data_IF_992780226385
#
_entry.id   IF_992780226385
#
_cell.length_a   1.000
_cell.length_b   1.000
_cell.length_c   1.000
_cell.angle_alpha   90.00
_cell.angle_beta   90.00
_cell.angle_gamma   90.00
#
_symmetry.space_group_name_H-M   'P 1'
#
loop_
_entity.id
_entity.type
_entity.pdbx_description
1 polymer ?
#
# COMPACT_ATOMS: atom_id res chain seq x y z
N UNK A 1 -51.28 -9.92 24.26
CA UNK A 1 -50.82 -10.20 23.24
C UNK A 1 -49.39 -8.96 23.09
N UNK A 2 -48.18 -9.64 22.93
CA UNK A 2 -46.98 -8.28 22.56
C UNK A 2 -46.67 -8.56 21.06
N UNK A 3 -46.19 -7.65 20.73
CA UNK A 3 -46.01 -7.12 19.71
C UNK A 3 -44.51 -7.91 18.98
N UNK A 4 -44.76 -8.81 17.54
CA UNK A 4 -43.73 -9.30 17.66
C UNK A 4 -42.66 -8.20 16.96
N UNK A 5 -41.46 -8.37 17.42
CA UNK A 5 -40.30 -7.63 16.64
C UNK A 5 -39.84 -7.27 15.37
N UNK A 6 -40.40 -6.99 14.69
CA UNK A 6 -40.18 -6.57 13.06
C UNK A 6 -39.03 -5.81 12.88
N UNK A 7 -37.57 -6.24 13.53
CA UNK A 7 -35.93 -5.46 13.48
C UNK A 7 -35.64 -6.26 12.50
N UNK A 8 -35.55 -7.66 12.25
CA UNK A 8 -34.21 -8.70 11.35
C UNK A 8 -34.28 -8.07 9.92
N UNK A 9 -35.77 -7.93 9.42
CA UNK A 9 -35.65 -8.07 8.18
C UNK A 9 -35.07 -6.76 7.08
N UNK A 10 -35.05 -5.48 7.72
CA UNK A 10 -34.74 -4.24 7.27
C UNK A 10 -33.36 -4.27 7.23
N UNK A 11 -32.22 -4.77 8.00
CA UNK A 11 -31.03 -4.64 7.80
C UNK A 11 -30.58 -5.59 7.06
N UNK A 12 -31.16 -6.81 6.82
CA UNK A 12 -30.86 -7.61 5.43
C UNK A 12 -30.83 -7.16 4.47
N UNK A 13 -32.18 -6.06 4.23
CA UNK A 13 -32.53 -5.16 2.89
C UNK A 13 -31.05 -4.23 2.33
N UNK A 14 -31.18 -3.39 3.23
CA UNK A 14 -29.75 -2.67 3.14
C UNK A 14 -28.23 -3.35 3.00
N UNK A 15 -28.15 -4.49 3.06
CA UNK A 15 -26.90 -4.83 2.79
C UNK A 15 -26.75 -5.45 1.62
N UNK A 16 -28.41 -5.97 1.00
CA UNK A 16 -28.50 -6.38 -0.66
C UNK A 16 -28.46 -5.19 -1.85
N UNK A 17 -28.31 -3.92 -1.43
CA UNK A 17 -28.70 -2.42 -1.89
C UNK A 17 -27.41 -2.18 -2.25
N UNK A 18 -26.01 -2.76 -1.66
CA UNK A 18 -25.01 -2.16 -1.72
C UNK A 18 -24.52 -3.16 -2.96
N UNK A 19 -23.98 -2.64 -4.16
CA UNK A 19 -23.99 -2.93 -5.72
C UNK A 19 -22.41 -3.31 -5.63
N UNK A 20 -21.99 -3.74 -4.53
CA UNK A 20 -20.57 -4.19 -4.38
C UNK A 20 -20.32 -5.90 -5.04
N UNK A 21 -21.18 -6.56 -5.50
CA UNK A 21 -20.76 -7.91 -5.97
C UNK A 21 -21.54 -7.08 -7.57
N UNK A 22 -20.71 -6.66 -8.36
CA UNK A 22 -21.45 -6.76 -9.49
C UNK A 22 -20.53 -7.94 -10.03
N UNK A 23 -21.19 -8.96 -10.55
CA UNK A 23 -20.21 -10.45 -11.44
C UNK A 23 -19.78 -9.53 -13.12
N UNK A 24 -19.81 -8.23 -12.94
CA UNK A 24 -18.87 -7.72 -14.09
C UNK A 24 -17.39 -7.57 -13.25
N UNK A 25 -16.64 -8.99 -13.40
CA UNK A 25 -15.64 -8.15 -13.17
C UNK A 25 -14.57 -6.55 -13.60
N UNK A 26 -14.04 -5.78 -12.51
CA UNK A 26 -13.65 -4.76 -13.04
C UNK A 26 -12.54 -4.72 -14.42
N UNK A 27 -12.72 -4.42 -15.65
CA UNK A 27 -12.12 -4.25 -16.70
C UNK A 27 -10.50 -3.81 -16.07
N UNK A 28 -9.46 -4.84 -16.02
CA UNK A 28 -8.33 -4.39 -15.85
C UNK A 28 -7.69 -5.33 -17.25
N UNK A 29 -7.15 -4.11 -18.18
CA UNK A 29 -6.11 -3.43 -19.13
C UNK A 29 -4.76 -3.31 -18.95
N UNK A 30 -4.34 -4.29 -18.82
CA UNK A 30 -2.72 -4.63 -18.28
C UNK A 30 -1.59 -4.39 -19.90
N UNK A 31 -2.32 -3.00 -20.54
CA UNK A 31 -1.53 -2.93 -21.79
C UNK A 31 0.18 -3.00 -21.44
N UNK A 32 1.03 -4.00 -22.11
CA UNK A 32 2.64 -3.81 -21.80
C UNK A 32 3.21 -2.93 -20.77
N UNK A 33 2.56 -2.80 -20.04
CA UNK A 33 2.92 -1.89 -18.60
C UNK A 33 3.18 -2.71 -17.57
N UNK A 34 1.89 -3.23 -17.55
CA UNK A 34 1.71 -4.42 -15.98
C UNK A 34 2.71 -5.88 -15.75
N UNK A 35 3.20 -5.93 -17.01
CA UNK A 35 4.16 -6.70 -16.96
C UNK A 35 5.65 -6.27 -15.69
N UNK A 36 5.90 -5.18 -16.16
CA UNK A 36 7.13 -4.61 -15.08
C UNK A 36 6.53 -3.22 -15.12
N UNK A 37 5.81 -2.87 -14.20
CA UNK A 37 5.16 -1.35 -14.07
C UNK A 37 6.17 -0.88 -13.14
N UNK A 38 6.38 0.46 -13.56
CA UNK A 38 7.29 1.81 -13.08
C UNK A 38 7.77 1.52 -11.52
N UNK A 39 6.27 0.90 -10.87
CA UNK A 39 6.12 1.12 -8.87
C UNK A 39 6.95 0.21 -8.90
N UNK A 40 6.93 -0.98 -9.45
CA UNK A 40 8.14 -1.55 -8.94
C UNK A 40 9.73 -1.86 -9.14
N UNK A 41 9.57 -1.36 -10.01
CA UNK A 41 11.12 -0.69 -10.45
C UNK A 41 11.49 0.26 -9.48
N UNK A 42 10.13 1.13 -8.95
CA UNK A 42 10.78 2.00 -7.93
C UNK A 42 11.19 1.70 -6.09
N UNK A 43 9.80 1.00 -6.24
CA UNK A 43 9.96 -0.05 -4.78
C UNK A 43 11.36 -1.18 -4.35
N UNK A 44 11.92 -1.62 -5.95
CA UNK A 44 12.91 -2.04 -5.77
C UNK A 44 14.51 -1.02 -5.35
N UNK A 45 14.63 0.27 -5.91
CA UNK A 45 15.10 0.91 -5.52
C UNK A 45 15.15 1.50 -3.86
N UNK A 46 13.71 2.31 -3.55
CA UNK A 46 13.50 2.14 -1.96
C UNK A 46 13.91 1.39 -1.06
N UNK A 47 13.69 -0.46 -1.48
CA UNK A 47 14.26 -1.41 -0.76
C UNK A 47 15.94 -1.73 -0.78
N UNK A 48 16.67 -1.27 -2.30
CA UNK A 48 17.87 -1.18 -2.04
C UNK A 48 18.44 0.01 -1.01
N UNK A 49 17.56 0.95 -1.43
CA UNK A 49 18.54 2.36 -0.68
C UNK A 49 17.94 2.27 1.25
N UNK A 50 16.77 1.09 1.87
CA UNK A 50 16.69 1.04 2.95
C UNK A 50 17.75 -0.09 3.81
N UNK A 51 18.05 -1.24 2.76
CA UNK A 51 19.16 -1.64 3.20
C UNK A 51 20.25 -1.09 3.43
N UNK A 52 20.72 -0.47 1.97
CA UNK A 52 22.15 0.52 2.17
C UNK A 52 22.41 1.52 3.01
N UNK A 53 21.13 1.97 3.57
CA UNK A 53 21.18 2.85 4.90
C UNK A 53 21.55 2.59 5.96
N UNK A 54 20.58 0.74 5.92
CA UNK A 54 20.87 0.57 7.33
C UNK A 54 22.14 -0.44 7.25
N UNK A 55 22.71 -0.65 6.73
CA UNK A 55 24.26 -1.32 6.67
C UNK A 55 25.27 0.24 7.05
N UNK A 56 24.88 1.18 5.94
CA UNK A 56 25.94 2.47 6.38
C UNK A 56 25.61 2.82 7.96
N UNK A 57 23.69 2.78 8.93
CA UNK A 57 24.15 3.05 10.07
C UNK A 57 24.72 2.50 11.15
N UNK A 58 24.27 0.78 10.64
CA UNK A 58 24.91 -0.29 11.30
C UNK A 58 26.54 0.00 11.71
N UNK A 59 27.14 0.46 10.52
CA UNK A 59 28.94 1.01 10.01
C UNK A 59 29.24 1.77 11.01
N UNK A 60 28.54 2.91 11.18
CA UNK A 60 28.60 4.49 11.89
C UNK A 60 27.85 4.21 13.44
N UNK A 61 27.23 3.30 13.78
CA UNK A 61 27.53 3.25 14.67
C UNK A 61 25.92 4.14 15.29
N UNK A 62 25.18 4.70 14.32
CA UNK A 62 23.62 5.52 14.17
C UNK A 62 22.75 4.81 14.81
N UNK A 63 22.55 3.34 14.63
CA UNK A 63 21.69 2.18 14.37
C UNK A 63 21.27 2.55 15.76
N UNK A 64 22.61 2.66 16.61
CA UNK A 64 22.30 2.92 18.62
C UNK A 64 20.86 3.31 18.82
N UNK A 65 21.17 4.39 18.42
CA UNK A 65 19.91 5.91 18.60
C UNK A 65 18.84 5.53 17.71
N UNK A 66 18.44 4.74 17.34
CA UNK A 66 17.45 4.27 16.60
C UNK A 66 16.42 4.16 17.53
N UNK A 67 15.17 4.76 17.72
CA UNK A 67 14.35 3.45 19.08
C UNK A 67 13.22 3.01 18.25
N UNK A 68 12.95 3.33 16.54
CA UNK A 68 12.15 2.50 16.08
C UNK A 68 12.93 2.76 14.54
N UNK A 69 13.92 1.21 14.57
CA UNK A 69 14.39 1.24 13.43
C UNK A 69 13.66 0.69 12.02
N UNK A 70 12.70 0.29 12.27
CA UNK A 70 12.03 -0.40 11.37
C UNK A 70 11.23 0.61 10.25
N UNK A 71 10.37 1.33 10.78
CA UNK A 71 9.96 2.76 10.50
C UNK A 71 10.60 3.46 9.74
N UNK A 72 12.04 4.05 10.56
CA UNK A 72 12.51 4.85 9.59
C UNK A 72 13.33 4.17 8.45
N UNK A 73 13.42 3.24 8.40
CA UNK A 73 14.17 2.50 7.38
C UNK A 73 12.99 2.10 6.34
N UNK A 74 12.00 1.91 6.57
CA UNK A 74 10.87 1.66 5.68
C UNK A 74 10.67 3.64 5.16
N UNK A 75 10.15 4.12 6.37
CA UNK A 75 10.10 5.36 5.54
C UNK A 75 10.76 6.15 5.13
N UNK A 76 12.37 5.91 4.74
CA UNK A 76 13.08 6.02 4.21
C UNK A 76 13.23 5.49 3.20
N UNK A 77 13.36 3.84 2.56
CA UNK A 77 13.02 3.63 1.69
C UNK A 77 11.72 4.07 0.61
N UNK A 78 10.74 4.22 1.01
CA UNK A 78 8.94 4.86 0.58
C UNK A 78 9.62 6.43 -0.03
N UNK A 79 10.18 7.20 1.08
CA UNK A 79 10.22 8.40 0.24
C UNK A 79 11.52 8.17 -1.07
N UNK A 80 12.51 7.57 -1.22
CA UNK A 80 13.46 7.09 -2.26
C UNK A 80 12.84 6.49 -3.65
N UNK A 81 11.58 5.81 -3.16
CA UNK A 81 10.83 5.06 -4.22
C UNK A 81 9.98 6.27 -4.83
N UNK A 82 9.24 6.89 -3.56
CA UNK A 82 8.32 8.49 -4.14
C UNK A 82 9.02 9.11 -5.12
N UNK A 83 10.60 9.87 -4.61
CA UNK A 83 11.17 10.43 -5.22
C UNK A 83 11.56 10.41 -6.46
N UNK A 84 11.95 8.88 -6.75
CA UNK A 84 12.08 8.19 -7.88
C UNK A 84 11.19 8.59 -8.81
N UNK A 85 10.10 8.05 -8.64
CA UNK A 85 8.74 7.89 -9.29
C UNK A 85 8.66 9.82 -9.55
N UNK A 86 8.48 10.44 -8.68
CA UNK A 86 8.33 11.72 -9.52
C UNK A 86 9.42 12.35 -10.13
N UNK A 87 10.75 12.32 -9.96
CA UNK A 87 11.62 12.43 -11.11
C UNK A 87 11.47 12.13 -12.05
N UNK A 88 11.42 10.59 -12.27
CA UNK A 88 11.70 10.27 -13.24
C UNK A 88 10.35 9.47 -14.11
N UNK A 89 8.60 9.67 -13.69
CA UNK A 89 7.68 9.74 -13.92
C UNK A 89 6.87 10.71 -14.05
N UNK A 90 7.26 11.45 -13.13
CA UNK A 90 6.09 12.74 -12.52
C UNK A 90 5.93 13.60 -14.10
N UNK A 91 4.62 14.20 -14.00
CA UNK A 91 4.21 14.90 -14.89
C UNK A 91 5.16 16.09 -15.75
#
# INVERSE_FOLDING_TARGET
MRPARLRPCLSGLALLATGGCSLRGAPSFPVVGAYFPDWMVCGLVGVATAVGLRVLFLLTGLDALLSFRLFTYVALGVIAALGVWTLVFGP
#
